data_IF_292374651145
#
_entry.id   IF_292374651145
#
_cell.length_a   1.000
_cell.length_b   1.000
_cell.length_c   1.000
_cell.angle_alpha   90.00
_cell.angle_beta   90.00
_cell.angle_gamma   90.00
#
_symmetry.space_group_name_H-M   'P 1'
#
loop_
_entity.id
_entity.type
_entity.pdbx_description
1 polymer ?
#
# COMPACT_ATOMS: atom_id res chain seq x y z
N UNK A 1 43.91 1.72 68.68
CA UNK A 1 43.80 1.32 66.86
C UNK A 1 42.55 1.65 66.37
N UNK A 2 42.13 2.60 65.49
CA UNK A 2 40.86 2.83 64.91
C UNK A 2 39.80 1.58 64.20
N UNK A 3 39.37 0.39 64.05
CA UNK A 3 38.78 -0.16 63.05
C UNK A 3 37.47 0.59 62.68
N UNK A 4 37.46 1.15 61.67
CA UNK A 4 36.37 1.63 60.32
C UNK A 4 35.60 0.68 59.77
N UNK A 5 34.68 0.37 60.29
CA UNK A 5 33.50 -0.31 59.59
C UNK A 5 32.84 0.21 58.25
N UNK A 6 33.11 -0.23 57.37
CA UNK A 6 32.51 0.31 55.92
C UNK A 6 31.86 -0.13 55.26
N UNK A 7 30.47 -0.03 55.77
CA UNK A 7 29.08 -0.44 55.42
C UNK A 7 29.06 0.41 53.47
N UNK A 8 28.74 -1.20 52.59
CA UNK A 8 28.78 -1.10 51.60
C UNK A 8 27.63 -1.00 51.28
N UNK A 9 26.52 -0.30 50.80
CA UNK A 9 25.55 0.09 50.15
C UNK A 9 25.09 -0.25 49.42
N UNK A 10 24.78 -1.54 48.44
CA UNK A 10 24.58 -2.32 47.21
C UNK A 10 23.46 -1.45 46.86
N UNK A 11 23.16 -0.32 46.05
CA UNK A 11 22.83 0.19 45.08
C UNK A 11 22.21 -0.95 43.94
N UNK A 12 21.05 -1.09 44.28
CA UNK A 12 20.05 -2.05 43.12
C UNK A 12 19.56 -1.24 42.10
N UNK A 13 20.57 -1.12 40.98
CA UNK A 13 20.00 -0.70 40.18
C UNK A 13 18.35 -1.78 39.33
N UNK A 14 17.58 -1.06 39.66
CA UNK A 14 16.53 -1.99 38.85
C UNK A 14 16.44 -1.41 37.70
N UNK A 15 16.98 -2.78 36.56
CA UNK A 15 16.96 -2.19 35.03
C UNK A 15 15.50 -2.61 34.71
N UNK A 16 14.22 -2.00 34.33
CA UNK A 16 13.16 -2.03 33.58
C UNK A 16 13.39 -2.52 32.43
N UNK A 17 12.93 -3.41 32.28
CA UNK A 17 12.91 -4.92 31.08
C UNK A 17 11.82 -4.16 30.73
N UNK A 18 11.17 -3.65 29.60
CA UNK A 18 10.30 -3.23 28.50
C UNK A 18 10.44 -4.22 28.11
N UNK A 19 9.40 -5.29 28.96
CA UNK A 19 8.70 -6.56 28.21
C UNK A 19 7.88 -5.60 26.63
N UNK A 20 8.37 -5.86 25.37
CA UNK A 20 7.35 -5.72 24.50
C UNK A 20 6.10 -6.75 24.39
N UNK A 21 4.91 -6.18 24.49
CA UNK A 21 4.06 -7.02 24.48
C UNK A 21 4.19 -7.94 23.06
N UNK A 22 3.89 -9.22 22.76
CA UNK A 22 3.59 -10.26 21.86
C UNK A 22 2.70 -10.04 20.66
N UNK A 23 3.37 -9.76 19.38
CA UNK A 23 2.09 -9.83 18.27
C UNK A 23 0.70 -10.20 18.49
N UNK A 24 -0.35 -9.03 18.40
CA UNK A 24 -1.58 -9.51 18.35
C UNK A 24 -1.46 -10.98 17.40
N UNK A 25 -2.79 -12.14 17.35
CA UNK A 25 -3.01 -12.79 16.82
C UNK A 25 -4.77 -11.91 15.95
N UNK A 26 -5.02 -11.39 16.21
CA UNK A 26 -6.56 -10.81 15.92
C UNK A 26 -7.06 -9.72 17.14
N UNK A 27 -7.73 -8.83 16.85
CA UNK A 27 -9.22 -7.87 17.45
C UNK A 27 -9.67 -8.05 18.09
N UNK A 28 -10.57 -9.42 18.41
CA UNK A 28 -11.63 -9.90 18.83
C UNK A 28 -12.08 -9.51 20.10
N UNK A 29 -11.18 -8.99 21.16
CA UNK A 29 -10.97 -8.18 22.05
C UNK A 29 -10.99 -7.14 22.24
N UNK A 30 -11.49 -6.01 21.16
CA UNK A 30 -11.67 -4.85 20.71
C UNK A 30 -10.13 -4.06 20.88
N UNK A 31 -9.21 -4.14 20.64
CA UNK A 31 -7.93 -3.62 20.64
C UNK A 31 -8.12 -2.49 19.49
N UNK A 32 -7.54 -1.12 20.13
CA UNK A 32 -7.78 -0.05 19.35
C UNK A 32 -6.32 1.20 19.55
N UNK A 33 -5.43 2.03 18.72
CA UNK A 33 -4.93 2.53 19.19
C UNK A 33 -3.83 1.20 18.97
N UNK A 34 -2.36 1.93 19.18
CA UNK A 34 -1.20 1.13 18.52
C UNK A 34 -1.01 -0.36 18.58
N UNK A 35 -0.87 -1.22 18.03
CA UNK A 35 -0.54 -2.54 18.40
C UNK A 35 0.55 -3.50 17.36
N UNK A 36 0.73 -4.64 17.44
CA UNK A 36 1.55 -5.15 16.26
C UNK A 36 0.94 -6.31 16.12
N UNK A 37 1.26 -6.81 14.68
CA UNK A 37 0.82 -8.08 14.01
C UNK A 37 1.23 -9.18 13.11
N UNK A 38 1.44 -10.02 12.94
CA UNK A 38 2.34 -11.24 11.92
C UNK A 38 1.52 -11.23 10.40
N UNK A 39 2.93 -10.92 9.74
CA UNK A 39 3.02 -10.86 8.29
C UNK A 39 3.85 -11.59 7.90
N UNK A 40 4.37 -11.35 5.90
CA UNK A 40 5.20 -11.86 5.85
C UNK A 40 5.73 -11.26 4.72
N UNK A 41 7.09 -11.46 4.72
CA UNK A 41 8.15 -10.61 3.47
C UNK A 41 8.22 -12.30 2.40
N UNK A 42 7.29 -11.87 1.29
CA UNK A 42 7.66 -13.14 0.46
C UNK A 42 8.65 -12.61 -0.57
N UNK A 43 9.39 -13.58 -1.06
CA UNK A 43 11.12 -13.02 -2.21
C UNK A 43 11.08 -12.30 -3.02
N UNK A 44 10.06 -12.49 -3.60
CA UNK A 44 9.36 -12.07 -4.60
C UNK A 44 7.94 -12.47 -5.72
N UNK A 45 7.19 -11.62 -6.20
CA UNK A 45 5.75 -11.71 -7.07
C UNK A 45 5.80 -12.85 -7.46
N UNK A 46 6.56 -13.17 -7.95
CA UNK A 46 5.95 -14.50 -8.74
C UNK A 46 5.70 -16.11 -7.80
N UNK A 47 6.70 -16.18 -6.70
CA UNK A 47 6.58 -17.01 -6.02
C UNK A 47 5.42 -16.54 -4.92
N UNK A 48 5.18 -15.61 -4.56
CA UNK A 48 4.18 -14.64 -3.93
C UNK A 48 2.56 -15.19 -4.64
N UNK A 49 2.56 -14.35 -5.85
CA UNK A 49 1.17 -15.03 -6.54
C UNK A 49 0.91 -16.38 -7.02
N UNK A 50 2.18 -17.16 -7.14
CA UNK A 50 1.55 -18.59 -6.97
C UNK A 50 1.40 -19.75 -5.59
N UNK A 51 1.40 -18.54 -4.96
CA UNK A 51 1.15 -19.02 -3.14
C UNK A 51 2.44 -20.22 -2.70
N UNK A 52 3.23 -19.65 -3.33
CA UNK A 52 4.91 -20.49 -3.37
C UNK A 52 5.68 -19.86 -2.22
N UNK A 53 5.38 -20.19 -0.71
CA UNK A 53 5.84 -19.54 0.27
C UNK A 53 7.12 -19.81 1.00
N UNK A 54 8.06 -20.74 -0.05
CA UNK A 54 9.36 -20.97 0.38
C UNK A 54 10.23 -20.13 0.57
N UNK A 55 11.04 -19.83 1.38
CA UNK A 55 12.15 -18.33 1.34
C UNK A 55 11.14 -17.32 1.85
N UNK A 56 9.83 -17.16 2.30
CA UNK A 56 9.55 -16.23 3.06
C UNK A 56 9.89 -15.73 4.80
N UNK A 57 9.96 -15.25 5.00
CA UNK A 57 10.24 -14.37 6.52
C UNK A 57 9.11 -13.95 7.40
N UNK A 58 9.05 -14.07 8.52
CA UNK A 58 7.88 -13.29 9.01
C UNK A 58 8.29 -11.72 8.70
N UNK A 59 7.33 -11.39 9.52
CA UNK A 59 7.49 -9.64 9.90
C UNK A 59 6.62 -9.45 11.06
N UNK A 60 6.74 -8.87 11.42
CA UNK A 60 6.10 -7.57 12.68
C UNK A 60 5.84 -6.68 12.53
N UNK A 61 4.62 -6.39 12.19
CA UNK A 61 3.47 -5.20 11.57
C UNK A 61 3.59 -4.43 12.43
N UNK A 62 3.64 -3.23 13.01
CA UNK A 62 3.57 -2.23 13.86
C UNK A 62 2.64 -1.49 12.76
N UNK A 63 1.20 -1.19 13.76
CA UNK A 63 -0.15 -1.00 13.12
C UNK A 63 -0.77 0.23 14.50
N UNK A 64 -1.48 0.92 14.08
CA UNK A 64 -2.29 1.95 14.13
C UNK A 64 -3.59 1.73 14.32
N UNK A 65 -4.76 1.39 14.99
CA UNK A 65 -5.88 1.58 14.75
C UNK A 65 -6.94 2.67 15.30
N UNK A 66 -7.31 3.66 14.56
CA UNK A 66 -8.26 5.06 14.81
C UNK A 66 -9.17 4.90 14.73
N UNK A 67 -10.25 5.31 15.64
CA UNK A 67 -11.71 4.67 15.47
C UNK A 67 -12.03 6.14 15.72
N UNK A 68 -13.37 5.97 15.15
CA UNK A 68 -14.29 7.53 15.43
C UNK A 68 -14.46 7.54 16.79
N UNK A 69 -14.79 9.08 17.21
CA UNK A 69 -15.24 9.37 18.95
C UNK A 69 -16.92 8.83 18.91
N UNK A 70 -16.99 8.83 20.01
CA UNK A 70 -18.06 8.68 20.17
C UNK A 70 -19.68 7.66 19.26
N UNK A 71 -18.41 6.54 18.99
CA UNK A 71 -19.17 4.96 18.69
C UNK A 71 -20.07 4.62 19.80
N UNK A 72 -21.46 4.44 19.74
CA UNK A 72 -21.83 3.31 20.77
C UNK A 72 -21.28 1.78 20.72
N UNK A 73 -21.22 1.34 22.30
CA UNK A 73 -20.61 0.40 22.15
C UNK A 73 -20.71 -1.03 21.61
N UNK A 74 -22.22 -0.73 20.71
CA UNK A 74 -22.31 -1.84 20.42
C UNK A 74 -22.50 -1.98 18.67
N UNK A 75 -22.47 -0.65 18.55
CA UNK A 75 -22.35 -0.02 17.06
C UNK A 75 -20.79 -0.72 15.99
N UNK A 76 -21.46 -1.02 14.99
CA UNK A 76 -20.57 -1.54 14.14
C UNK A 76 -20.20 -0.40 12.78
N UNK A 77 -18.34 0.03 13.04
CA UNK A 77 -18.59 1.22 11.79
C UNK A 77 -17.95 0.60 10.61
N UNK A 78 -17.87 1.25 9.12
CA UNK A 78 -17.38 0.71 8.34
C UNK A 78 -15.24 1.16 9.00
N UNK A 79 -14.48 0.01 8.16
CA UNK A 79 -12.97 0.40 8.34
C UNK A 79 -12.41 0.88 7.06
N UNK A 80 -10.91 1.63 7.21
CA UNK A 80 -10.14 1.44 5.70
C UNK A 80 -8.86 1.48 6.56
N UNK A 81 -8.28 0.48 5.60
CA UNK A 81 -6.77 0.17 5.41
C UNK A 81 -5.90 1.38 4.64
N UNK A 82 -4.83 2.01 5.18
CA UNK A 82 -4.24 3.11 4.99
C UNK A 82 -2.96 2.42 4.09
N UNK A 83 -2.84 2.49 2.73
CA UNK A 83 -1.18 1.63 2.49
C UNK A 83 -0.34 2.63 2.28
N UNK A 84 0.58 2.87 2.91
CA UNK A 84 1.72 4.18 2.56
C UNK A 84 2.53 4.05 1.03
N UNK A 85 2.87 5.10 1.02
CA UNK A 85 3.91 5.76 -0.24
C UNK A 85 5.26 4.93 0.04
N UNK A 86 6.27 5.39 -0.25
CA UNK A 86 7.71 4.73 -0.81
C UNK A 86 8.22 5.87 0.53
N UNK A 87 7.64 6.67 0.81
CA UNK A 87 8.19 7.69 2.23
C UNK A 87 7.77 6.67 3.51
N UNK A 88 7.78 6.10 3.36
CA UNK A 88 6.80 4.87 5.02
C UNK A 88 5.84 5.78 5.23
N UNK A 89 5.29 5.63 6.92
CA UNK A 89 4.27 6.11 7.32
C UNK A 89 4.24 7.81 7.13
N UNK A 90 3.99 8.41 6.67
CA UNK A 90 3.98 9.69 6.73
C UNK A 90 2.61 10.56 7.61
N UNK A 91 2.96 11.69 7.90
CA UNK A 91 1.89 12.78 8.15
C UNK A 91 0.78 12.65 7.62
N UNK A 92 0.85 13.18 6.66
CA UNK A 92 -0.59 13.22 5.75
C UNK A 92 -1.41 11.79 5.74
N UNK A 93 -0.73 10.64 5.81
CA UNK A 93 -2.07 9.47 6.47
C UNK A 93 -3.06 9.66 7.58
N UNK A 94 -2.29 10.56 8.65
CA UNK A 94 -2.50 10.84 10.05
C UNK A 94 -3.35 12.17 9.95
N UNK A 95 -3.37 13.69 9.64
CA UNK A 95 -3.60 14.69 9.46
C UNK A 95 -4.67 15.27 8.20
N UNK A 96 -4.41 14.54 7.36
CA UNK A 96 -5.39 14.62 6.19
C UNK A 96 -6.03 13.39 6.31
N UNK A 97 -5.82 12.06 5.82
CA UNK A 97 -6.94 11.07 5.47
C UNK A 97 -7.31 9.95 6.69
N UNK A 98 -6.42 9.83 8.10
CA UNK A 98 -7.20 9.43 8.83
C UNK A 98 -8.32 10.51 9.58
N UNK A 99 -7.73 11.39 9.77
CA UNK A 99 -8.67 12.73 10.33
C UNK A 99 -9.95 13.06 9.88
N UNK A 100 -9.94 13.02 8.27
CA UNK A 100 -11.25 12.75 7.35
C UNK A 100 -11.98 12.08 7.48
N UNK A 101 -11.16 10.87 7.29
CA UNK A 101 -12.02 9.34 7.16
C UNK A 101 -13.01 8.98 8.69
N UNK A 102 -12.22 9.69 10.00
CA UNK A 102 -12.66 9.51 11.28
C UNK A 102 -14.02 10.23 11.33
N UNK A 103 -13.72 11.69 11.45
CA UNK A 103 -14.93 12.32 10.95
C UNK A 103 -15.55 12.32 10.07
N UNK A 104 -15.86 11.17 9.10
CA UNK A 104 -17.13 10.62 8.51
C UNK A 104 -17.05 9.24 8.54
N UNK A 105 -16.76 8.72 10.03
CA UNK A 105 -17.37 7.87 10.72
C UNK A 105 -16.57 6.20 10.57
N UNK A 106 -15.39 6.67 9.85
CA UNK A 106 -14.86 5.07 9.31
C UNK A 106 -13.57 5.34 10.20
N UNK A 107 -13.55 3.63 10.83
CA UNK A 107 -12.25 3.80 11.58
C UNK A 107 -10.89 3.19 10.44
N UNK A 108 -10.03 3.52 11.13
CA UNK A 108 -8.66 3.60 10.15
C UNK A 108 -7.49 2.79 10.98
N UNK A 109 -7.10 1.90 9.70
CA UNK A 109 -5.72 1.33 10.40
C UNK A 109 -4.63 1.22 9.49
N UNK A 110 -3.59 2.24 10.29
CA UNK A 110 -2.76 2.29 9.78
C UNK A 110 -1.19 1.21 9.62
N UNK A 111 -0.59 0.63 8.61
CA UNK A 111 -0.08 -0.17 9.24
C UNK A 111 1.77 0.07 8.54
N UNK A 112 2.55 -0.02 9.24
CA UNK A 112 4.13 0.46 8.79
C UNK A 112 5.09 -0.92 7.83
N UNK A 113 4.78 -0.83 6.94
CA UNK A 113 5.23 -2.10 6.21
C UNK A 113 6.73 -1.61 6.00
N UNK A 114 7.44 -0.91 6.06
CA UNK A 114 8.90 -0.44 5.78
C UNK A 114 9.86 -1.21 7.35
N UNK A 115 9.63 -0.55 8.59
CA UNK A 115 10.52 -0.32 10.25
C UNK A 115 10.55 -1.93 10.21
N UNK A 116 9.75 -2.51 10.11
CA UNK A 116 10.10 -4.08 10.43
C UNK A 116 10.75 -5.00 9.28
N UNK A 117 11.45 -4.08 8.20
CA UNK A 117 12.71 -4.57 7.80
C UNK A 117 13.81 -4.16 7.72
N UNK A 118 13.64 -3.17 8.62
CA UNK A 118 14.71 -2.45 8.59
C UNK A 118 14.95 -1.09 7.78
N UNK A 119 14.30 -0.87 7.46
CA UNK A 119 13.71 0.09 6.06
C UNK A 119 13.19 1.22 6.78
N UNK A 120 13.59 2.40 6.34
CA UNK A 120 12.66 3.86 7.04
C UNK A 120 11.92 4.30 5.58
N UNK A 121 12.64 4.07 4.34
CA UNK A 121 11.49 4.66 3.18
C UNK A 121 12.44 4.10 1.76
N UNK A 122 11.61 3.84 0.61
CA UNK A 122 11.73 3.52 -0.18
C UNK A 122 11.92 4.28 -1.70
N UNK A 123 11.84 5.45 -1.65
CA UNK A 123 11.56 6.58 -2.65
C UNK A 123 13.16 6.27 -3.44
N UNK A 124 14.02 6.56 -3.26
CA UNK A 124 15.63 6.56 -3.41
C UNK A 124 15.97 4.51 -4.19
N UNK A 125 15.28 3.53 -3.75
CA UNK A 125 15.51 2.29 -4.09
C UNK A 125 14.19 1.82 -3.77
N UNK A 126 13.06 1.22 -4.53
CA UNK A 126 11.86 0.58 -4.31
C UNK A 126 11.69 -0.91 -4.19
N UNK A 127 13.15 -1.26 -4.17
CA UNK A 127 13.64 -2.67 -4.06
C UNK A 127 14.16 -3.13 -2.59
N UNK A 128 13.98 -2.22 -1.92
CA UNK A 128 14.40 -2.51 -0.35
C UNK A 128 13.42 -3.18 0.46
N UNK A 129 11.87 -3.26 -0.63
CA UNK A 129 11.07 -4.03 0.10
C UNK A 129 10.58 -4.27 -1.00
N UNK A 130 9.79 -5.50 -0.90
CA UNK A 130 9.42 -6.45 -1.89
C UNK A 130 8.11 -5.98 -1.84
N UNK A 131 7.15 -5.49 -3.23
CA UNK A 131 6.08 -5.03 -3.61
C UNK A 131 5.16 -6.26 -2.97
N UNK A 132 5.18 -7.29 -3.06
CA UNK A 132 4.32 -8.25 -2.39
C UNK A 132 4.50 -8.58 -1.23
N UNK A 133 5.21 -7.86 -0.22
CA UNK A 133 5.60 -7.75 1.05
C UNK A 133 4.10 -6.90 1.65
N UNK A 134 4.25 -5.60 1.11
CA UNK A 134 3.38 -5.03 1.21
C UNK A 134 1.84 -5.46 1.10
N UNK A 135 1.87 -5.86 -0.16
CA UNK A 135 0.37 -6.32 -0.12
C UNK A 135 -0.43 -7.75 1.05
N UNK A 136 0.77 -8.43 1.22
CA UNK A 136 0.50 -9.15 2.39
C UNK A 136 0.44 -8.79 3.62
N UNK A 137 1.07 -7.37 4.31
CA UNK A 137 0.90 -6.78 5.31
C UNK A 137 -0.49 -6.24 5.07
N UNK A 138 -1.09 -5.59 4.24
CA UNK A 138 -2.39 -4.91 3.74
C UNK A 138 -3.48 -5.88 3.62
N UNK A 139 -3.29 -6.99 3.82
CA UNK A 139 -4.00 -8.67 3.60
C UNK A 139 -4.13 -8.89 5.32
N UNK A 140 -3.07 -9.16 5.77
CA UNK A 140 -3.15 -9.24 7.10
C UNK A 140 -3.98 -8.38 8.02
N UNK A 141 -3.21 -6.70 7.48
CA UNK A 141 -4.27 -6.05 8.25
C UNK A 141 -6.18 -6.21 7.92
N UNK A 142 -6.04 -6.06 6.97
CA UNK A 142 -7.87 -6.89 6.52
C UNK A 142 -8.19 -7.96 7.65
N UNK A 143 -6.99 -8.97 7.75
CA UNK A 143 -8.02 -10.19 8.49
C UNK A 143 -7.20 -9.66 10.39
N UNK A 144 -6.62 -8.73 10.61
CA UNK A 144 -7.19 -8.09 12.03
C UNK A 144 -7.87 -7.34 12.21
N UNK A 145 -8.94 -6.48 11.21
CA UNK A 145 -9.84 -5.49 11.17
C UNK A 145 -11.31 -6.68 11.12
N UNK A 146 -11.19 -8.16 10.56
CA UNK A 146 -12.57 -8.82 10.45
C UNK A 146 -13.26 -8.96 12.01
N UNK A 147 -12.17 -9.65 12.61
CA UNK A 147 -11.94 -10.07 13.92
C UNK A 147 -12.65 -8.53 15.04
N UNK A 148 -12.93 -7.44 14.56
CA UNK A 148 -13.20 -6.40 15.63
C UNK A 148 -14.68 -6.20 15.93
N UNK A 149 -14.83 -6.50 17.16
CA UNK A 149 -16.27 -6.47 17.60
C UNK A 149 -16.92 -5.53 17.13
N UNK A 150 -16.58 -4.05 16.78
CA UNK A 150 -17.23 -3.00 16.16
C UNK A 150 -16.58 -2.26 14.92
N UNK A 151 -16.21 -3.09 14.04
CA UNK A 151 -15.73 -3.19 12.98
C UNK A 151 -16.92 -4.10 11.79
N UNK A 152 -17.61 -3.59 11.18
CA UNK A 152 -18.20 -4.21 9.70
C UNK A 152 -17.25 -4.80 8.57
N UNK A 153 -17.42 -5.56 9.02
CA UNK A 153 -16.63 -6.66 8.17
C UNK A 153 -16.61 -6.84 6.56
N UNK A 154 -17.92 -6.20 6.43
CA UNK A 154 -18.59 -6.14 5.19
C UNK A 154 -18.01 -4.50 4.23
N UNK A 155 -17.69 -3.83 5.11
CA UNK A 155 -17.27 -2.35 4.84
C UNK A 155 -16.07 -2.19 5.21
N UNK A 156 -14.71 -3.16 4.61
CA UNK A 156 -13.61 -2.78 4.94
C UNK A 156 -13.03 -2.06 3.78
N UNK A 157 -12.20 -1.27 3.28
CA UNK A 157 -11.67 -0.45 2.45
C UNK A 157 -10.56 -0.59 2.43
N UNK A 158 -9.51 -0.53 1.18
CA UNK A 158 -8.42 0.02 1.09
C UNK A 158 -7.85 1.41 0.54
N UNK A 159 -7.33 2.38 0.60
CA UNK A 159 -7.03 3.18 0.59
C UNK A 159 -5.13 3.40 0.11
N UNK A 160 -4.74 3.46 -1.01
CA UNK A 160 -3.50 3.34 -1.18
C UNK A 160 -2.56 4.46 -2.44
N UNK A 161 -1.27 4.91 -1.69
CA UNK A 161 -0.71 6.37 -2.04
C UNK A 161 0.56 5.66 -2.27
N UNK A 162 0.88 6.48 -4.17
CA UNK A 162 1.93 5.88 -5.21
C UNK A 162 2.65 4.18 -4.82
N UNK A 163 3.25 3.85 -3.96
CA UNK A 163 3.53 2.55 -3.98
C UNK A 163 2.79 1.70 -3.15
N UNK A 164 2.15 2.40 -1.86
CA UNK A 164 0.86 1.78 -1.70
C UNK A 164 -0.31 2.14 -2.70
N UNK A 165 -0.65 2.75 -3.62
CA UNK A 165 -1.64 2.59 -4.83
C UNK A 165 -1.39 1.40 -5.57
N UNK A 166 0.01 0.98 -5.44
CA UNK A 166 0.27 -0.39 -6.49
C UNK A 166 -0.11 -1.07 -5.44
N UNK A 167 -0.05 -1.49 -4.03
CA UNK A 167 -0.73 -2.66 -2.67
C UNK A 167 -2.09 -2.68 -3.08
N UNK A 168 -2.71 -1.52 -3.11
CA UNK A 168 -4.26 -1.07 -3.01
C UNK A 168 -5.00 -2.08 -4.10
N UNK A 169 -4.48 -1.52 -5.52
CA UNK A 169 -4.56 -2.09 -6.75
C UNK A 169 -4.59 -3.56 -6.72
N UNK A 170 -3.39 -4.02 -6.45
CA UNK A 170 -2.97 -5.40 -6.26
C UNK A 170 -3.39 -6.66 -5.57
N UNK A 171 -4.05 -5.78 -4.32
CA UNK A 171 -5.46 -6.15 -3.24
C UNK A 171 -6.50 -6.49 -3.81
N UNK A 172 -6.96 -6.02 -5.12
CA UNK A 172 -8.50 -6.15 -5.79
C UNK A 172 -8.14 -7.44 -6.27
N UNK A 173 -7.39 -7.82 -6.72
CA UNK A 173 -7.26 -9.25 -7.71
C UNK A 173 -6.84 -10.44 -6.90
N UNK A 174 -7.48 -12.02 -6.98
CA UNK A 174 -7.14 -12.47 -6.11
C UNK A 174 -5.74 -13.36 -6.45
N UNK A 175 -4.98 -13.22 -7.80
CA UNK A 175 -3.60 -13.31 -7.94
C UNK A 175 -2.93 -13.33 -6.71
N UNK A 176 -3.31 -11.83 -5.99
CA UNK A 176 -2.27 -11.16 -5.45
C UNK A 176 -3.04 -11.54 -3.53
N UNK A 177 -3.98 -11.14 -3.55
CA UNK A 177 -5.03 -11.04 -2.56
C UNK A 177 -5.26 -12.38 -1.49
N UNK A 178 -5.14 -13.44 -2.49
CA UNK A 178 -5.88 -15.06 -1.87
C UNK A 178 -4.04 -15.79 -1.04
N UNK A 179 -3.01 -15.74 -1.31
CA UNK A 179 -1.51 -15.92 -0.38
C UNK A 179 -1.40 -15.58 0.69
N UNK A 180 -2.68 -14.58 1.40
CA UNK A 180 -3.17 -14.43 2.97
C UNK A 180 -4.20 -14.87 3.24
N UNK A 181 -4.50 -16.12 4.08
CA UNK A 181 -6.13 -16.30 3.82
C UNK A 181 -6.88 -15.82 4.83
N UNK A 182 -7.96 -14.69 4.27
CA UNK A 182 -8.50 -14.30 5.18
C UNK A 182 -9.90 -14.39 5.54
N UNK A 183 -9.90 -15.63 5.54
CA UNK A 183 -11.20 -16.39 6.08
C UNK A 183 -12.41 -16.17 4.79
N UNK A 184 -11.78 -15.57 3.47
CA UNK A 184 -12.87 -15.68 2.48
C UNK A 184 -12.79 -13.83 2.41
N UNK A 185 -12.85 -13.36 3.69
CA UNK A 185 -13.21 -11.78 3.57
C UNK A 185 -12.15 -10.84 2.68
N UNK A 186 -12.67 -10.25 1.73
CA UNK A 186 -12.20 -8.96 0.78
C UNK A 186 -12.79 -7.56 1.17
N UNK A 187 -11.63 -6.70 0.34
CA UNK A 187 -11.88 -5.48 0.71
C UNK A 187 -13.05 -5.54 0.05
N UNK A 188 -13.82 -3.79 0.78
CA UNK A 188 -15.40 -3.80 -0.04
C UNK A 188 -14.95 -2.74 -1.72
N UNK A 189 -14.54 -2.06 -1.43
CA UNK A 189 -13.60 -0.96 -2.75
C UNK A 189 -12.22 -1.11 -1.96
N UNK A 190 -11.60 -0.24 -3.22
CA UNK A 190 -10.11 0.41 -3.41
C UNK A 190 -9.93 1.53 -4.24
N UNK A 191 -9.50 2.30 -3.11
CA UNK A 191 -8.94 4.10 -3.57
C UNK A 191 -7.56 3.66 -4.13
N UNK A 192 -7.44 4.56 -5.09
CA UNK A 192 -5.87 4.07 -5.49
C UNK A 192 -5.44 5.40 -5.77
N UNK A 193 -4.27 5.94 -5.04
CA UNK A 193 -3.66 7.42 -5.59
C UNK A 193 -2.38 7.40 -6.06
N UNK A 194 -2.59 7.63 -7.35
CA UNK A 194 -1.06 8.15 -8.19
C UNK A 194 -0.62 6.88 -8.57
N UNK A 195 -0.48 5.80 -8.91
CA UNK A 195 0.01 4.10 -8.65
C UNK A 195 1.38 4.32 -9.17
N UNK A 196 2.33 3.35 -8.81
CA UNK A 196 3.58 3.17 -9.44
C UNK A 196 3.60 1.87 -10.20
N UNK A 197 2.59 1.49 -10.64
CA UNK A 197 2.88 -0.03 -10.97
C UNK A 197 1.71 0.23 -12.20
N UNK A 198 1.45 0.83 -13.13
CA UNK A 198 0.95 1.23 -14.33
C UNK A 198 2.11 1.04 -15.71
N UNK A 199 2.99 1.44 -15.70
CA UNK A 199 4.09 1.64 -16.10
C UNK A 199 4.87 -0.23 -16.93
N UNK A 200 4.68 -0.93 -15.50
CA UNK A 200 5.27 -2.09 -15.52
C UNK A 200 4.30 -3.01 -15.08
N UNK A 201 3.31 -3.54 -15.89
CA UNK A 201 1.96 -4.27 -15.66
C UNK A 201 2.05 -5.81 -15.59
N UNK A 202 1.88 -6.08 -14.20
CA UNK A 202 2.15 -7.33 -14.09
C UNK A 202 0.52 -8.21 -14.03
N UNK A 203 0.07 -8.32 -15.01
CA UNK A 203 -1.45 -8.75 -15.41
C UNK A 203 -2.14 -9.98 -14.84
N UNK A 204 -3.01 -9.94 -14.35
CA UNK A 204 -3.85 -11.33 -13.58
C UNK A 204 -5.33 -11.35 -14.46
N UNK A 205 -5.51 -10.18 -15.07
CA UNK A 205 -6.57 -9.89 -15.63
C UNK A 205 -7.24 -10.99 -17.02
N UNK A 206 -5.87 -11.54 -17.33
CA UNK A 206 -6.49 -12.23 -18.41
C UNK A 206 -7.40 -13.85 -17.51
N UNK A 207 -7.13 -13.88 -16.16
CA UNK A 207 -8.12 -15.11 -16.07
C UNK A 207 -9.10 -14.94 -14.71
N UNK A 208 -8.99 -13.43 -14.14
CA UNK A 208 -9.86 -13.03 -12.68
C UNK A 208 -10.31 -12.01 -13.36
N UNK A 209 -11.16 -11.12 -12.33
CA UNK A 209 -11.67 -10.23 -12.33
C UNK A 209 -11.25 -9.50 -10.61
N UNK A 210 -11.26 -8.05 -10.59
CA UNK A 210 -11.29 -7.47 -9.53
C UNK A 210 -12.27 -7.66 -8.52
N UNK A 211 -11.98 -8.16 -7.31
CA UNK A 211 -13.47 -8.72 -6.21
C UNK A 211 -13.76 -7.30 -6.09
N UNK A 212 -13.86 -6.11 -5.95
CA UNK A 212 -14.51 -4.95 -5.56
C UNK A 212 -14.49 -4.05 -6.66
N UNK A 213 -14.72 -2.69 -6.62
CA UNK A 213 -15.22 -1.61 -7.42
C UNK A 213 -13.06 -0.84 -7.07
N UNK A 214 -13.25 0.25 -8.19
CA UNK A 214 -11.71 0.43 -8.20
C UNK A 214 -12.24 1.66 -8.32
N UNK A 215 -11.87 3.07 -7.73
CA UNK A 215 -11.38 4.44 -7.74
C UNK A 215 -10.08 4.61 -8.09
N UNK A 216 -9.78 5.27 -8.81
CA UNK A 216 -8.30 5.55 -9.49
C UNK A 216 -8.53 6.95 -9.54
N UNK A 217 -7.35 7.95 -8.63
CA UNK A 217 -7.23 9.24 -8.52
C UNK A 217 -5.42 9.76 -9.28
N UNK A 218 -5.95 10.11 -10.32
CA UNK A 218 -4.19 9.86 -11.17
C UNK A 218 -3.61 11.54 -11.28
N UNK A 219 -2.52 12.07 -11.20
CA UNK A 219 -1.65 13.42 -11.36
C UNK A 219 -2.16 13.88 -13.32
N UNK A 220 -1.32 14.92 -13.24
CA UNK A 220 -2.10 15.53 -14.42
C UNK A 220 -0.62 14.43 -15.08
N UNK A 221 -1.01 13.97 -16.08
CA UNK A 221 -0.30 13.17 -17.18
C UNK A 221 1.06 14.36 -17.96
N UNK A 222 0.80 15.75 -17.97
CA UNK A 222 2.27 16.44 -17.91
C UNK A 222 2.91 17.06 -17.02
N UNK A 223 2.59 16.59 -15.88
CA UNK A 223 3.19 17.36 -14.40
C UNK A 223 3.74 16.53 -13.74
N UNK A 224 2.88 14.89 -14.23
CA UNK A 224 3.88 13.50 -13.16
C UNK A 224 4.82 13.32 -13.82
N UNK A 225 5.76 13.07 -13.07
CA UNK A 225 7.30 12.82 -13.61
C UNK A 225 7.48 11.29 -12.85
N UNK A 226 7.13 10.59 -12.08
CA UNK A 226 7.00 9.56 -11.78
C UNK A 226 6.25 8.19 -12.49
N UNK A 227 5.62 8.71 -13.53
CA UNK A 227 4.94 7.55 -14.40
C UNK A 227 4.42 8.29 -15.88
N UNK A 228 3.99 7.63 -16.56
CA UNK A 228 3.37 8.00 -17.55
C UNK A 228 1.85 7.61 -17.40
N UNK A 229 1.12 8.65 -17.35
CA UNK A 229 -0.35 8.91 -17.44
C UNK A 229 -1.37 8.32 -18.21
N UNK A 230 -0.65 8.07 -19.10
CA UNK A 230 -1.32 8.44 -20.36
C UNK A 230 -1.49 6.37 -20.55
N UNK A 231 -0.63 5.85 -20.37
CA UNK A 231 0.03 4.36 -19.64
C UNK A 231 -1.30 3.88 -18.82
N UNK A 232 -0.96 4.71 -17.90
CA UNK A 232 -2.10 4.07 -16.71
C UNK A 232 -3.69 3.93 -17.45
N UNK A 233 -4.21 5.12 -17.97
CA UNK A 233 -5.44 5.17 -18.39
C UNK A 233 -5.96 4.40 -19.59
N UNK A 234 -4.39 4.07 -20.33
CA UNK A 234 -5.07 2.77 -21.60
C UNK A 234 -5.26 1.65 -21.05
N UNK A 235 -4.51 1.17 -19.62
CA UNK A 235 -4.21 -0.02 -18.71
C UNK A 235 -5.59 0.01 -18.04
N UNK A 236 -6.22 1.26 -17.19
CA UNK A 236 -7.42 0.64 -16.99
C UNK A 236 -8.98 0.85 -17.87
N UNK A 237 -8.78 1.33 -19.00
CA UNK A 237 -9.73 1.88 -19.99
C UNK A 237 -9.77 -0.06 -20.68
N UNK A 238 -8.77 -0.76 -20.78
CA UNK A 238 -8.33 -2.04 -21.22
C UNK A 238 -9.68 -2.98 -20.01
N UNK A 239 -9.04 -2.57 -18.80
CA UNK A 239 -9.41 -3.69 -17.44
C UNK A 239 -11.30 -2.96 -17.62
N UNK A 240 -11.53 -1.69 -18.12
CA UNK A 240 -12.91 -1.45 -17.85
C UNK A 240 -13.38 -2.11 -19.10
N UNK A 241 -13.11 -1.99 -20.19
CA UNK A 241 -14.00 -2.82 -21.41
C UNK A 241 -13.98 -4.37 -21.35
N UNK A 242 -12.90 -5.08 -20.48
CA UNK A 242 -12.94 -6.52 -19.64
C UNK A 242 -14.31 -6.86 -18.28
N UNK A 243 -14.99 -5.99 -18.26
CA UNK A 243 -16.12 -5.76 -17.53
C UNK A 243 -15.93 -5.63 -16.03
N UNK A 244 -14.53 -5.06 -15.59
CA UNK A 244 -14.03 -4.36 -14.29
C UNK A 244 -14.62 -3.52 -13.62
N UNK A 245 -15.26 -3.36 -12.63
CA UNK A 245 -16.34 -2.02 -12.06
C UNK A 245 -14.74 -1.15 -11.33
N UNK A 246 -13.84 -0.06 -12.39
CA UNK A 246 -12.91 1.13 -12.13
C UNK A 246 -13.70 2.01 -13.06
N UNK A 247 -13.32 3.24 -12.08
CA UNK A 247 -13.19 4.70 -12.49
C UNK A 247 -11.99 5.15 -12.32
N UNK A 248 -11.73 5.79 -13.26
CA UNK A 248 -10.37 6.99 -13.02
C UNK A 248 -10.83 8.53 -12.89
N UNK A 249 -10.12 9.22 -12.38
CA UNK A 249 -10.20 11.04 -12.93
C UNK A 249 -8.67 11.32 -12.39
N UNK A 250 -8.64 11.85 -13.20
CA UNK A 250 -6.89 12.84 -13.62
C UNK A 250 -7.82 14.32 -13.20
N UNK A 251 -6.46 14.95 -12.32
CA UNK A 251 -6.34 16.09 -11.50
C UNK A 251 -5.72 16.98 -12.39
N UNK A 252 -5.92 18.33 -12.96
CA UNK A 252 -5.44 18.81 -13.76
C UNK A 252 -4.38 19.87 -12.83
N UNK A 253 -3.32 20.39 -13.47
CA UNK A 253 -2.61 20.82 -12.34
C UNK A 253 -2.16 20.35 -11.10
N UNK A 254 -2.65 19.12 -10.84
CA UNK A 254 -1.69 18.01 -9.92
C UNK A 254 -0.88 17.45 -10.34
N UNK A 255 0.58 17.31 -9.02
CA UNK A 255 2.08 16.49 -9.16
C UNK A 255 1.28 15.61 -7.97
N UNK A 256 2.75 14.27 -8.75
CA UNK A 256 2.65 13.51 -7.76
C UNK A 256 2.77 13.69 -6.41
N UNK A 257 2.10 12.85 -5.36
CA UNK A 257 1.57 12.88 -4.23
C UNK A 257 0.95 13.94 -3.69
N UNK A 258 -0.35 14.50 -4.92
CA UNK A 258 -1.01 15.56 -4.40
C UNK A 258 -1.91 16.14 -3.56
N UNK A 259 -1.87 14.83 -2.74
CA UNK A 259 -2.89 14.99 -1.56
C UNK A 259 -1.80 15.09 -0.24
N UNK A 260 -0.62 15.51 -0.42
CA UNK A 260 0.01 16.22 1.06
C UNK A 260 -0.31 17.71 1.85
N UNK A 261 0.18 17.36 2.86
CA UNK A 261 0.33 18.31 3.70
C UNK A 261 1.30 19.13 3.34
N UNK A 262 1.09 20.99 3.61
CA UNK A 262 2.05 21.96 3.55
C UNK A 262 2.09 22.33 1.82
N UNK A 263 1.69 21.70 0.75
CA UNK A 263 1.56 22.33 -0.73
C UNK A 263 2.20 22.70 -1.75
N UNK A 264 3.60 22.63 -0.67
CA UNK A 264 4.54 23.63 -1.37
C UNK A 264 5.30 22.57 -2.21
N UNK A 265 5.18 23.24 -3.77
CA UNK A 265 6.50 22.95 -4.78
C UNK A 265 7.49 22.02 -3.69
N UNK A 266 7.88 20.94 -4.05
CA UNK A 266 9.27 20.11 -3.45
C UNK A 266 9.61 19.24 -4.46
N UNK A 267 10.96 19.72 -5.05
CA UNK A 267 11.75 18.82 -5.89
C UNK A 267 12.49 17.76 -5.17
N UNK A 268 11.78 16.67 -5.43
CA UNK A 268 13.06 15.33 -5.11
C UNK A 268 13.87 15.43 -5.57
N UNK A 269 15.27 15.40 -5.56
CA UNK A 269 16.04 15.42 -6.37
C UNK A 269 16.52 13.80 -6.93
N UNK A 270 16.30 13.05 -6.36
CA UNK A 270 16.03 11.56 -6.61
C UNK A 270 14.82 10.84 -6.50
N UNK A 271 14.13 10.78 -7.40
CA UNK A 271 13.02 10.15 -7.35
C UNK A 271 12.86 9.09 -8.54
N UNK A 272 12.59 7.73 -8.48
CA UNK A 272 12.17 6.56 -9.45
C UNK A 272 11.38 6.96 -10.06
N UNK A 273 11.79 7.00 -11.39
CA UNK A 273 10.66 6.97 -12.52
C UNK A 273 10.58 6.10 -13.47
N UNK A 274 9.06 5.27 -13.62
CA UNK A 274 8.63 4.43 -14.76
C UNK A 274 8.38 4.68 -15.90
N UNK A 275 8.85 6.35 -16.08
CA UNK A 275 7.92 7.27 -17.40
C UNK A 275 7.91 6.62 -18.69
N UNK A 276 9.51 5.96 -18.54
CA UNK A 276 10.05 5.97 -19.80
C UNK A 276 9.38 4.14 -20.52
N UNK A 277 9.08 3.39 -19.06
CA UNK A 277 8.48 2.32 -19.35
C UNK A 277 7.04 1.89 -19.76
N UNK A 278 6.90 0.99 -21.09
CA UNK A 278 5.33 0.53 -21.21
C UNK A 278 5.44 -0.94 -21.40
N UNK A 279 5.40 -2.02 -20.27
CA UNK A 279 6.09 -3.16 -20.28
C UNK A 279 4.25 -3.63 -20.01
N UNK A 280 4.08 -5.11 -20.75
CA UNK A 280 3.74 -6.08 -19.38
C UNK A 280 3.90 -7.68 -19.97
N UNK A 281 3.45 -8.05 -18.92
CA UNK A 281 3.48 -9.45 -18.85
C UNK A 281 2.60 -9.97 -18.07
N UNK A 282 1.74 -11.41 -18.50
CA UNK A 282 0.66 -12.09 -18.02
C UNK A 282 1.27 -13.03 -17.10
N UNK A 283 0.94 -12.91 -15.93
CA UNK A 283 1.53 -13.83 -14.69
C UNK A 283 0.77 -15.17 -14.65
N UNK A 284 1.24 -16.02 -14.82
CA UNK A 284 1.04 -17.42 -14.51
C UNK A 284 1.05 -17.69 -13.26
N UNK A 285 0.29 -18.70 -12.68
CA UNK A 285 0.19 -19.12 -11.76
C UNK A 285 0.63 -20.77 -11.59
N UNK A 286 1.06 -21.17 -12.66
CA UNK A 286 1.85 -22.77 -12.95
C UNK A 286 3.31 -22.54 -11.72
N UNK A 287 3.14 -23.23 -10.94
CA UNK A 287 4.44 -23.72 -10.58
C UNK A 287 5.42 -23.79 -11.74
N UNK A 288 6.76 -23.31 -11.06
CA UNK A 288 8.10 -23.47 -12.05
C UNK A 288 7.69 -22.87 -13.49
N UNK A 289 6.54 -22.09 -13.75
CA UNK A 289 7.03 -21.21 -14.93
C UNK A 289 7.69 -19.71 -14.79
N UNK A 290 8.29 -19.65 -15.70
CA UNK A 290 9.46 -18.44 -15.14
C UNK A 290 8.89 -17.12 -15.24
N UNK A 291 9.57 -15.67 -15.46
CA UNK A 291 8.95 -14.24 -15.51
C UNK A 291 7.34 -14.13 -15.71
N UNK A 292 6.42 -15.02 -16.18
CA UNK A 292 4.83 -14.73 -17.04
C UNK A 292 4.79 -15.37 -18.50
N UNK A 293 4.10 -15.40 -19.31
CA UNK A 293 3.99 -15.53 -20.21
C UNK A 293 3.75 -14.11 -21.15
N UNK A 294 3.86 -14.38 -22.50
CA UNK A 294 4.09 -12.77 -23.23
C UNK A 294 4.38 -11.46 -22.54
N UNK A 295 5.90 -11.17 -22.17
CA UNK A 295 6.57 -10.48 -21.86
C UNK A 295 6.99 -9.29 -23.14
N UNK A 296 5.99 -8.41 -23.45
CA UNK A 296 6.33 -7.18 -24.41
C UNK A 296 6.48 -6.13 -23.81
N UNK A 297 7.59 -5.18 -24.74
CA UNK A 297 7.57 -3.98 -24.27
C UNK A 297 6.91 -3.04 -25.53
N UNK A 298 6.08 -2.34 -25.06
CA UNK A 298 5.16 -1.58 -26.13
C UNK A 298 6.24 -0.40 -26.63
N UNK A 299 6.97 0.42 -25.93
CA UNK A 299 7.88 1.64 -26.16
C UNK A 299 9.25 1.41 -27.10
N UNK A 300 9.72 -0.33 -26.96
CA UNK A 300 10.60 -0.99 -27.70
C UNK A 300 9.76 -1.69 -29.26
N UNK A 301 8.82 -2.00 -28.95
CA UNK A 301 8.24 -3.16 -29.88
C UNK A 301 8.71 -4.54 -29.85
N UNK A 302 9.41 -4.87 -28.83
CA UNK A 302 9.79 -6.38 -28.48
C UNK A 302 9.29 -7.25 -27.67
N UNK A 303 9.39 -8.36 -27.98
CA UNK A 303 8.93 -9.41 -26.82
C UNK A 303 10.83 -9.78 -25.86
N UNK A 304 9.95 -9.99 -24.83
CA UNK A 304 11.15 -10.78 -24.15
C UNK A 304 10.41 -12.33 -23.57
N UNK A 305 11.53 -12.77 -23.34
CA UNK A 305 12.01 -14.36 -22.84
C UNK A 305 12.21 -14.62 -22.05
N UNK A 306 12.93 -13.89 -21.14
CA UNK A 306 13.68 -13.99 -19.86
C UNK A 306 13.56 -13.22 -19.19
N UNK A 307 13.68 -13.67 -17.44
CA UNK A 307 13.58 -12.40 -16.45
C UNK A 307 14.97 -11.63 -16.44
N UNK A 308 16.28 -12.12 -17.33
CA UNK A 308 17.49 -11.25 -17.31
C UNK A 308 16.84 -10.46 -18.54
N UNK A 309 16.43 -10.67 -19.88
CA UNK A 309 15.49 -9.84 -20.63
C UNK A 309 15.21 -8.45 -20.18
N UNK A 310 14.10 -9.02 -19.59
CA UNK A 310 12.66 -7.97 -18.83
C UNK A 310 13.68 -7.47 -17.75
N UNK A 311 14.58 -7.58 -16.69
CA UNK A 311 15.42 -7.09 -15.46
C UNK A 311 16.11 -5.92 -16.12
N UNK A 312 17.27 -6.05 -17.29
CA UNK A 312 17.66 -5.09 -18.23
C UNK A 312 16.79 -4.20 -18.97
N UNK A 313 15.34 -4.37 -19.23
CA UNK A 313 14.52 -3.49 -20.15
C UNK A 313 13.79 -2.76 -19.08
N UNK A 314 13.98 -3.39 -17.83
CA UNK A 314 13.40 -2.43 -16.77
C UNK A 314 14.32 -1.50 -16.55
N UNK A 315 15.70 -1.70 -16.35
CA UNK A 315 17.02 -0.78 -15.96
C UNK A 315 16.87 0.20 -17.35
N UNK A 316 16.33 -0.06 -18.61
CA UNK A 316 17.50 0.73 -19.68
C UNK A 316 16.02 2.09 -19.55
N UNK A 317 14.82 1.49 -18.90
CA UNK A 317 13.83 2.51 -19.23
C UNK A 317 13.23 3.10 -17.86
N UNK A 318 13.78 2.37 -16.40
CA UNK A 318 13.57 3.20 -15.17
C UNK A 318 14.73 4.69 -15.12
N UNK A 319 14.55 5.38 -14.45
CA UNK A 319 15.60 6.36 -14.29
C UNK A 319 15.30 7.56 -13.05
N UNK A 320 16.64 7.47 -12.05
CA UNK A 320 16.57 8.62 -11.56
C UNK A 320 16.02 10.22 -11.84
N UNK A 321 15.34 10.77 -11.73
CA UNK A 321 14.63 12.07 -11.91
C UNK A 321 15.07 12.77 -10.84
N UNK A 322 14.79 13.99 -11.17
CA UNK A 322 14.14 15.09 -10.24
C UNK A 322 12.51 15.46 -10.47
N UNK A 323 11.85 14.68 -9.29
CA UNK A 323 10.23 14.43 -9.42
C UNK A 323 10.30 15.74 -8.21
N UNK A 324 8.70 16.52 -8.79
CA UNK A 324 7.96 17.75 -8.33
C UNK A 324 7.16 16.78 -7.25
N UNK A 325 6.71 16.74 -5.80
CA UNK A 325 5.45 16.87 -5.04
C UNK A 325 5.02 17.77 -4.40
N UNK A 326 3.37 18.28 -4.57
CA UNK A 326 2.51 19.01 -4.70
C UNK A 326 3.24 20.42 -5.10
N UNK A 327 2.28 21.59 -5.07
CA UNK A 327 2.24 23.13 -5.76
C UNK A 327 1.52 22.76 -6.24
N UNK A 328 1.11 24.11 -6.92
CA UNK A 328 -0.13 24.49 -7.84
C UNK A 328 -1.47 24.82 -6.72
N UNK A 329 -2.57 24.37 -7.24
CA UNK A 329 -3.57 24.42 -6.32
C UNK A 329 -4.23 23.44 -6.26
N UNK A 330 -2.71 22.31 -5.11
CA UNK A 330 -2.58 21.02 -4.63
C UNK A 330 -3.77 21.14 -3.03
N UNK A 331 -3.97 22.36 -2.38
CA UNK A 331 -4.99 22.67 -1.71
C UNK A 331 -6.39 22.42 -2.29
N UNK A 332 -6.94 22.78 -3.32
CA UNK A 332 -8.12 22.28 -3.85
C UNK A 332 -8.40 20.93 -4.37
N UNK A 333 -7.29 20.77 -4.95
CA UNK A 333 -6.90 19.13 -5.71
C UNK A 333 -7.37 18.35 -4.61
N UNK A 334 -6.38 18.27 -2.98
CA UNK A 334 -6.38 17.30 -2.07
C UNK A 334 -8.01 17.86 -1.56
N UNK A 335 -8.49 18.75 -1.39
CA UNK A 335 -10.21 18.54 -0.47
C UNK A 335 -11.15 18.12 -1.78
N UNK A 336 -10.44 17.95 -3.45
CA UNK A 336 -11.81 17.61 -3.97
C UNK A 336 -11.14 15.70 -4.37
N UNK A 337 -9.84 15.82 -3.97
CA UNK A 337 -10.22 14.33 -4.21
C UNK A 337 -10.51 13.40 -2.93
N UNK A 338 -10.17 13.86 -1.53
CA UNK A 338 -10.71 13.75 -0.39
C UNK A 338 -12.72 13.67 -0.51
N UNK A 339 -13.01 14.30 -1.14
CA UNK A 339 -14.37 14.54 -1.65
C UNK A 339 -14.94 13.15 -2.13
N UNK A 340 -14.12 13.55 -3.52
CA UNK A 340 -14.34 11.94 -4.42
C UNK A 340 -14.18 10.59 -3.70
N UNK A 341 -13.16 10.87 -3.08
CA UNK A 341 -12.87 9.38 -1.83
C UNK A 341 -14.11 9.27 -1.31
N UNK A 342 -14.42 10.19 -0.49
CA UNK A 342 -15.71 10.14 0.79
C UNK A 342 -16.89 9.47 -0.16
N UNK A 343 -17.15 10.03 -1.15
CA UNK A 343 -18.68 9.97 -1.89
C UNK A 343 -18.35 8.45 -2.66
N UNK A 344 -17.01 7.61 -2.85
CA UNK A 344 -16.73 6.64 -3.81
C UNK A 344 -17.35 5.16 -2.58
N UNK A 345 -16.47 5.76 -1.51
CA UNK A 345 -16.30 5.13 -0.02
C UNK A 345 -17.86 4.42 0.47
N UNK A 346 -18.79 5.97 0.37
CA UNK A 346 -20.60 6.31 1.03
C UNK A 346 -21.35 5.53 0.08
N UNK A 347 -20.95 5.39 -0.98
CA UNK A 347 -21.63 4.52 -2.47
C UNK A 347 -21.90 3.06 -2.67
N UNK A 348 -20.77 2.24 -1.44
CA UNK A 348 -20.63 0.93 -1.44
C UNK A 348 -21.56 0.74 0.17
N UNK A 349 -22.02 0.22 -0.26
CA UNK A 349 -23.48 -0.08 0.74
C UNK A 349 -22.70 -1.86 1.55
#
# INVERSE_FOLDING_TARGET
>A
MKWRSTFLVAALAAVSTQAFAAPLKDLSNGQTGRFEYESITPPNRHLYARQLLAGTTVATIPAELLTPKDIAKDAKVPAVVLSHGSGGVESNLYDVWAKELNAAGYAVLIADSYKPRGVLETNSNQELVPYPAHVADTMNALRMLVTHPQIDAARIFNIGFSRGGSAAFDTAWPTWSDPVNTSTVKFAGHVVFYPGNCNIRYRSDDREKATAPILVLLADRELEEAQDVAVCRRWYDELIAKGNNIRYKEFKGARHAFDTLNFTYRVNPRTTSAKNCDMELYMTMKAGSGLGNNVYDFKKKRSMATGAEFGLAVNECQAMVPGSRGGGDAKAIQAEAVRDTLEFLKGIQ
#
